data_IF_328959187480
#
_entry.id   IF_328959187480
#
_cell.length_a   1.000
_cell.length_b   1.000
_cell.length_c   1.000
_cell.angle_alpha   90.00
_cell.angle_beta   90.00
_cell.angle_gamma   90.00
#
_symmetry.space_group_name_H-M   'P 1'
#
loop_
_entity.id
_entity.type
_entity.pdbx_description
1 polymer ?
#
# COMPACT_ATOMS: atom_id res chain seq x y z
N UNK A 1 -1.66 -35.32 11.77
CA UNK A 1 -0.71 -35.55 10.07
C UNK A 1 -1.04 -34.88 9.24
N UNK A 2 -2.26 -34.11 8.55
CA UNK A 2 -2.91 -33.11 8.20
C UNK A 2 -3.16 -31.81 8.57
N UNK A 3 -3.08 -31.85 9.75
CA UNK A 3 -2.88 -30.78 10.57
C UNK A 3 -1.50 -30.16 10.33
N UNK A 4 -0.80 -30.53 11.20
CA UNK A 4 1.19 -30.21 11.26
C UNK A 4 1.12 -29.98 9.87
N UNK A 5 0.85 -30.59 8.97
CA UNK A 5 1.58 -30.74 7.94
C UNK A 5 0.81 -28.96 7.21
N UNK A 6 -0.35 -28.98 7.01
CA UNK A 6 -1.10 -27.71 6.64
C UNK A 6 -0.42 -26.41 7.44
N UNK A 7 0.09 -26.51 9.04
CA UNK A 7 0.47 -25.03 9.46
C UNK A 7 1.95 -25.19 9.02
N UNK A 8 2.52 -25.84 8.76
CA UNK A 8 4.15 -26.28 8.38
C UNK A 8 3.58 -25.75 6.67
N UNK A 9 2.95 -25.53 5.67
CA UNK A 9 2.86 -25.24 4.33
C UNK A 9 2.25 -23.54 4.88
N UNK A 10 1.38 -23.50 5.78
CA UNK A 10 1.14 -21.86 6.17
C UNK A 10 2.23 -21.32 6.33
N UNK A 11 3.07 -21.82 7.50
CA UNK A 11 4.19 -21.01 7.80
C UNK A 11 5.01 -20.55 6.79
N UNK A 12 5.37 -21.38 6.01
CA UNK A 12 6.37 -21.05 5.08
C UNK A 12 6.00 -20.27 3.75
N UNK A 13 4.43 -20.37 3.40
CA UNK A 13 3.98 -19.76 2.23
C UNK A 13 3.35 -17.98 2.11
N UNK A 14 3.15 -18.20 3.89
CA UNK A 14 2.59 -16.76 4.36
C UNK A 14 3.15 -15.77 3.98
N UNK A 15 4.84 -16.15 4.86
CA UNK A 15 6.06 -15.23 4.37
C UNK A 15 6.60 -14.98 3.32
N UNK A 16 6.45 -16.11 2.19
CA UNK A 16 6.46 -15.32 0.43
C UNK A 16 5.54 -14.74 0.00
N UNK A 17 4.10 -14.95 0.48
CA UNK A 17 3.03 -14.41 -0.03
C UNK A 17 2.55 -13.05 0.32
N UNK A 18 3.56 -12.44 1.89
CA UNK A 18 3.62 -11.08 1.97
C UNK A 18 4.93 -10.61 1.39
N UNK A 19 5.40 -11.55 1.59
CA UNK A 19 7.04 -10.42 0.92
C UNK A 19 6.82 -10.17 -0.27
N UNK A 20 6.07 -11.12 -1.22
CA UNK A 20 5.78 -10.76 -2.72
C UNK A 20 5.09 -9.46 -2.74
N UNK A 21 4.02 -9.74 -1.81
CA UNK A 21 2.85 -8.47 -2.30
C UNK A 21 3.42 -7.31 -1.49
N UNK A 22 4.07 -7.33 -1.07
CA UNK A 22 4.40 -6.07 0.10
C UNK A 22 5.66 -5.46 -1.28
N UNK A 23 6.81 -5.95 -1.61
CA UNK A 23 7.71 -5.54 -2.97
C UNK A 23 6.73 -4.75 -3.63
N UNK A 24 5.87 -5.69 -4.32
CA UNK A 24 5.03 -5.19 -5.44
C UNK A 24 4.48 -4.32 -5.38
N UNK A 25 3.48 -3.87 -3.82
CA UNK A 25 2.82 -2.50 -3.93
C UNK A 25 4.09 -0.99 -3.68
N UNK A 26 5.31 -1.97 -3.23
CA UNK A 26 6.14 -0.76 -3.06
C UNK A 26 6.43 -0.27 -4.69
N UNK A 27 6.96 -1.37 -5.46
CA UNK A 27 6.84 -0.98 -6.63
C UNK A 27 5.67 -0.16 -7.67
N UNK A 28 4.52 -0.57 -7.30
CA UNK A 28 3.16 0.45 -7.34
C UNK A 28 2.83 1.52 -7.25
N UNK A 29 3.26 1.65 -5.76
CA UNK A 29 2.95 2.90 -5.21
C UNK A 29 4.13 3.94 -5.25
N UNK A 30 5.63 3.22 -5.59
CA UNK A 30 6.90 4.24 -6.22
C UNK A 30 6.65 4.60 -7.62
N UNK A 31 6.06 3.96 -8.46
CA UNK A 31 5.86 3.73 -10.20
C UNK A 31 7.15 3.82 -10.18
N UNK A 32 8.04 3.14 -9.85
CA UNK A 32 9.52 2.50 -9.97
C UNK A 32 9.52 0.88 -10.25
N UNK A 33 10.45 0.22 -11.35
CA UNK A 33 10.54 -1.21 -11.65
C UNK A 33 11.68 -1.60 -10.59
N UNK A 34 11.18 -2.30 -10.03
CA UNK A 34 12.63 -3.10 -9.09
C UNK A 34 13.29 -4.03 -10.06
N UNK A 35 14.68 -4.21 -9.95
CA UNK A 35 14.88 -4.89 -10.87
C UNK A 35 14.79 -6.61 -10.21
N UNK A 36 14.55 -7.35 -11.47
CA UNK A 36 14.21 -8.84 -11.33
C UNK A 36 15.55 -9.13 -9.81
N UNK A 37 17.01 -9.21 -10.02
CA UNK A 37 17.70 -9.27 -9.07
C UNK A 37 17.20 -8.89 -7.50
N UNK A 38 16.93 -7.90 -7.68
CA UNK A 38 17.10 -6.99 -5.72
C UNK A 38 15.18 -7.34 -5.34
N UNK A 39 14.95 -7.63 -6.28
CA UNK A 39 13.50 -8.16 -6.28
C UNK A 39 13.27 -9.53 -5.27
N UNK A 40 14.03 -10.37 -5.70
CA UNK A 40 14.43 -11.42 -5.42
C UNK A 40 15.33 -11.88 -4.34
N UNK A 41 16.28 -10.83 -3.69
CA UNK A 41 16.96 -10.17 -2.85
C UNK A 41 15.89 -10.02 -1.46
N UNK A 42 15.10 -8.80 -1.89
CA UNK A 42 14.24 -8.31 -1.15
C UNK A 42 13.30 -8.94 -0.61
N UNK A 43 13.00 -10.18 -1.17
CA UNK A 43 12.18 -11.27 -0.69
C UNK A 43 12.58 -11.89 -0.15
N UNK A 44 13.81 -12.74 0.20
CA UNK A 44 14.47 -13.47 0.80
C UNK A 44 15.07 -12.58 2.07
N UNK A 45 15.36 -10.90 1.90
CA UNK A 45 15.76 -10.44 3.15
C UNK A 45 13.98 -10.25 4.13
N UNK A 46 13.36 -9.83 3.86
CA UNK A 46 11.99 -9.94 4.26
C UNK A 46 11.19 -11.23 4.65
N UNK A 47 11.48 -12.37 4.37
CA UNK A 47 11.44 -13.68 4.28
C UNK A 47 12.09 -13.96 5.32
N UNK A 48 13.57 -13.70 5.93
CA UNK A 48 14.29 -13.74 6.72
C UNK A 48 14.04 -12.94 8.08
N UNK A 49 13.82 -11.75 7.91
CA UNK A 49 13.13 -10.72 8.58
C UNK A 49 11.39 -10.86 9.39
N UNK A 50 11.29 -11.61 8.95
CA UNK A 50 10.12 -12.47 9.25
C UNK A 50 10.52 -14.25 10.46
N UNK A 51 10.53 -14.51 9.52
CA UNK A 51 11.42 -15.70 10.47
C UNK A 51 12.02 -15.01 11.95
N UNK A 52 12.84 -14.47 11.72
CA UNK A 52 13.64 -13.65 12.96
C UNK A 52 12.26 -13.03 13.81
N UNK A 53 11.58 -12.41 13.42
CA UNK A 53 10.68 -11.83 14.47
C UNK A 53 10.06 -12.68 14.96
N UNK A 54 9.52 -14.19 14.51
CA UNK A 54 8.76 -15.50 14.96
C UNK A 54 9.38 -16.08 16.09
N UNK A 55 11.00 -15.72 16.26
CA UNK A 55 10.86 -15.96 17.44
C UNK A 55 10.93 -15.11 18.83
N UNK A 56 10.42 -13.94 18.38
CA UNK A 56 9.92 -13.08 19.70
C UNK A 56 8.56 -13.55 20.66
N UNK A 57 8.76 -13.46 21.42
CA UNK A 57 7.75 -14.57 22.15
C UNK A 57 6.40 -13.59 22.43
N UNK A 58 7.01 -11.53 22.94
CA UNK A 58 5.51 -10.92 22.61
C UNK A 58 5.22 -10.72 21.41
N UNK A 59 3.32 -11.20 21.34
CA UNK A 59 3.11 -11.29 19.63
C UNK A 59 2.87 -9.31 19.14
N UNK A 60 2.97 -8.64 20.34
CA UNK A 60 2.80 -7.33 20.22
C UNK A 60 4.44 -6.67 19.35
N UNK A 61 5.66 -7.22 20.14
CA UNK A 61 6.76 -6.76 20.12
C UNK A 61 7.36 -7.61 18.90
N UNK A 62 6.75 -8.87 18.47
CA UNK A 62 7.08 -9.27 16.64
C UNK A 62 6.20 -8.67 15.87
N UNK A 63 4.89 -8.40 15.92
CA UNK A 63 4.01 -7.29 14.82
C UNK A 63 4.97 -6.13 14.89
N UNK A 64 5.58 -5.64 15.56
CA UNK A 64 6.18 -4.42 15.81
C UNK A 64 7.49 -4.49 14.92
N UNK A 65 8.02 -5.72 15.05
CA UNK A 65 9.61 -5.68 14.99
C UNK A 65 9.47 -6.02 13.17
N UNK A 66 8.52 -7.35 12.90
CA UNK A 66 8.21 -7.24 11.21
C UNK A 66 8.10 -6.02 10.53
N UNK A 67 7.10 -5.36 11.17
CA UNK A 67 6.74 -3.98 10.16
C UNK A 67 8.01 -3.27 10.30
N UNK A 68 8.39 -2.85 11.28
CA UNK A 68 9.48 -1.96 11.16
C UNK A 68 10.82 -2.90 10.52
N UNK A 69 10.97 -3.60 10.35
CA UNK A 69 12.42 -4.64 9.57
C UNK A 69 11.57 -4.28 8.06
N UNK A 70 10.84 -4.64 7.52
CA UNK A 70 9.95 -4.36 6.54
C UNK A 70 10.42 -3.00 6.27
N UNK A 71 9.59 -2.03 6.90
CA UNK A 71 9.87 -1.01 6.46
C UNK A 71 11.12 -0.23 6.16
N UNK A 72 12.32 -0.30 7.12
CA UNK A 72 13.61 -0.03 6.89
C UNK A 72 13.93 -0.74 5.76
N UNK A 73 13.81 -2.10 5.53
CA UNK A 73 14.11 -2.40 3.90
C UNK A 73 13.75 -2.21 2.80
N UNK A 74 12.18 -1.58 2.89
CA UNK A 74 12.13 -1.22 1.72
C UNK A 74 12.53 0.48 1.36
N UNK A 75 12.72 1.14 2.37
CA UNK A 75 13.21 2.45 2.72
C UNK A 75 14.51 2.49 2.02
N UNK A 76 15.53 1.48 2.42
CA UNK A 76 16.73 1.60 2.53
C UNK A 76 16.83 1.55 0.86
N UNK A 77 16.07 0.35 0.12
CA UNK A 77 16.32 -0.05 -1.28
C UNK A 77 15.82 1.29 -1.98
N UNK A 78 14.87 1.92 -1.44
CA UNK A 78 14.32 2.92 -1.98
C UNK A 78 15.58 4.01 -2.55
N UNK A 79 15.73 4.57 -1.00
CA UNK A 79 16.82 5.59 -1.24
C UNK A 79 18.28 5.22 -1.83
N UNK A 80 18.82 3.86 -1.92
CA UNK A 80 19.99 3.31 -2.99
C UNK A 80 19.60 3.14 -4.39
N UNK A 81 18.43 2.77 -4.63
CA UNK A 81 17.70 2.94 -6.10
C UNK A 81 17.53 4.51 -6.90
N UNK A 82 17.91 5.40 -5.59
CA UNK A 82 18.08 6.71 -6.46
C UNK A 82 16.52 7.16 -6.79
N UNK A 83 15.84 7.02 -6.43
CA UNK A 83 14.63 7.63 -7.10
C UNK A 83 14.91 9.25 -6.98
N UNK A 84 15.87 9.70 -8.19
CA UNK A 84 16.71 10.99 -7.67
C UNK A 84 15.87 12.32 -7.55
N UNK A 85 14.69 12.35 -8.00
CA UNK A 85 13.50 13.27 -7.77
C UNK A 85 12.66 13.29 -6.69
N UNK A 86 12.34 11.40 -6.00
CA UNK A 86 11.52 11.77 -4.68
C UNK A 86 12.30 12.34 -3.65
N UNK A 87 11.80 12.97 -2.53
CA UNK A 87 11.77 12.86 -1.19
C UNK A 87 11.84 11.65 -0.35
N UNK A 88 12.90 11.69 0.92
CA UNK A 88 12.91 10.66 1.48
C UNK A 88 11.50 10.30 2.60
N UNK A 89 10.85 11.16 2.33
CA UNK A 89 9.17 10.99 2.93
C UNK A 89 8.50 10.58 2.11
N UNK A 90 8.46 10.84 0.48
CA UNK A 90 7.88 10.10 -0.39
C UNK A 90 8.08 8.57 -0.40
N UNK A 91 9.40 8.34 -0.17
CA UNK A 91 9.94 6.91 0.14
C UNK A 91 9.50 6.19 1.12
N UNK A 92 9.62 6.79 2.59
CA UNK A 92 9.05 6.20 3.85
C UNK A 92 7.46 6.25 3.62
N UNK A 93 6.83 6.90 3.14
CA UNK A 93 5.32 6.84 3.35
C UNK A 93 5.22 5.70 1.91
N UNK A 94 5.76 5.31 0.68
CA UNK A 94 5.48 4.22 0.11
C UNK A 94 5.72 2.98 0.85
N UNK A 95 6.83 3.08 1.33
CA UNK A 95 7.25 1.68 2.40
C UNK A 95 6.65 1.38 3.85
N UNK A 96 5.71 2.34 3.64
CA UNK A 96 4.90 2.04 5.40
C UNK A 96 3.20 1.80 4.57
N UNK A 97 2.97 2.18 3.24
CA UNK A 97 1.77 2.40 2.78
C UNK A 97 1.59 1.16 1.92
N UNK A 98 2.74 0.36 1.48
CA UNK A 98 2.76 -0.72 0.96
C UNK A 98 2.96 -1.93 1.73
N UNK A 99 3.55 -1.77 3.40
CA UNK A 99 3.61 -2.45 4.28
C UNK A 99 1.48 -2.83 5.20
N UNK A 100 1.04 -1.49 4.93
CA UNK A 100 -0.43 -1.67 5.16
C UNK A 100 -1.35 -1.97 4.31
N UNK A 101 -0.88 -1.94 3.15
CA UNK A 101 -1.83 -2.54 2.22
C UNK A 101 -1.59 -4.01 2.35
N UNK A 102 -0.57 -4.79 2.33
CA UNK A 102 0.11 -6.31 2.52
C UNK A 102 -1.48 -6.93 3.73
N UNK A 103 -1.30 -6.15 4.52
CA UNK A 103 -1.65 -6.73 6.31
C UNK A 103 -3.41 -5.99 6.13
N UNK A 104 -3.67 -4.78 5.18
CA UNK A 104 -5.01 -4.63 4.73
C UNK A 104 -6.47 -5.80 4.74
N UNK A 105 -6.06 -6.64 4.59
CA UNK A 105 -6.82 -7.91 3.24
C UNK A 105 -6.94 -9.04 4.96
N UNK A 106 -5.99 -8.67 5.48
CA UNK A 106 -5.73 -10.20 6.32
C UNK A 106 -6.39 -9.91 7.82
N UNK A 107 -6.78 -8.89 8.15
CA UNK A 107 -7.07 -8.74 9.43
C UNK A 107 -8.37 -8.99 9.84
N UNK A 108 -9.65 -8.20 8.89
CA UNK A 108 -10.81 -8.91 8.80
C UNK A 108 -11.39 -10.29 8.75
N UNK A 109 -10.61 -10.63 7.21
CA UNK A 109 -11.00 -12.05 7.63
C UNK A 109 -10.42 -13.15 8.56
N UNK A 110 -9.09 -12.74 9.05
CA UNK A 110 -8.99 -13.43 10.72
C UNK A 110 -10.07 -13.35 11.39
N UNK A 111 -10.96 -11.98 11.35
CA UNK A 111 -11.53 -11.64 12.36
C UNK A 111 -13.04 -12.26 12.42
N UNK A 112 -13.70 -12.62 10.88
CA UNK A 112 -14.57 -12.54 10.29
C UNK A 112 -14.61 -14.71 11.03
N UNK A 113 -13.40 -15.57 10.93
CA UNK A 113 -13.36 -16.57 10.56
C UNK A 113 -13.17 -17.04 12.32
N UNK A 114 -12.45 -16.09 13.06
CA UNK A 114 -12.43 -16.10 14.39
C UNK A 114 -14.05 -16.33 14.82
N UNK A 115 -14.66 -15.18 14.67
CA UNK A 115 -16.21 -14.96 14.95
C UNK A 115 -17.49 -15.80 14.64
N UNK A 116 -16.82 -16.60 13.86
CA UNK A 116 -18.14 -18.06 13.17
C UNK A 116 -17.73 -19.23 13.79
N UNK A 117 -16.42 -18.89 14.60
CA UNK A 117 -16.17 -20.21 15.22
C UNK A 117 -15.33 -21.14 14.20
N UNK A 118 -14.86 -20.95 13.52
CA UNK A 118 -14.45 -21.73 12.64
C UNK A 118 -12.86 -22.82 13.04
N UNK A 119 -13.45 -23.89 12.53
CA UNK A 119 -11.99 -24.35 13.18
C UNK A 119 -10.77 -24.06 12.87
N UNK A 120 -9.40 -24.46 13.07
CA UNK A 120 -8.40 -23.72 12.80
C UNK A 120 -8.05 -24.34 11.34
N UNK A 121 -8.53 -25.66 11.10
CA UNK A 121 -8.09 -25.67 9.78
C UNK A 121 -8.52 -24.88 8.67
N UNK A 122 -10.02 -24.24 8.52
CA UNK A 122 -10.53 -23.59 7.85
C UNK A 122 -9.95 -21.92 7.72
N UNK A 123 -9.36 -21.66 9.13
CA UNK A 123 -9.09 -20.75 9.50
C UNK A 123 -7.50 -20.48 8.38
N UNK A 124 -6.93 -21.72 8.43
CA UNK A 124 -5.49 -21.52 7.23
C UNK A 124 -5.88 -21.59 5.90
N UNK A 125 -6.85 -22.65 5.57
CA UNK A 125 -7.57 -22.65 4.29
C UNK A 125 -8.11 -20.98 3.89
N UNK A 126 -8.66 -20.32 4.82
CA UNK A 126 -8.90 -19.31 4.39
C UNK A 126 -7.77 -17.93 4.54
N UNK A 127 -7.15 -18.22 5.27
CA UNK A 127 -6.00 -17.68 5.07
C UNK A 127 -5.13 -17.07 3.86
N UNK A 128 -4.60 -18.30 3.54
CA UNK A 128 -3.84 -19.20 2.39
C UNK A 128 -4.99 -18.40 0.65
N UNK A 129 -6.19 -18.72 0.53
CA UNK A 129 -7.22 -17.88 -0.02
C UNK A 129 -6.91 -16.52 -0.24
N UNK A 130 -7.18 -15.98 0.85
CA UNK A 130 -6.61 -14.70 1.17
C UNK A 130 -5.43 -14.24 0.55
N UNK A 131 -4.19 -14.90 0.47
CA UNK A 131 -2.90 -14.35 0.37
C UNK A 131 -3.21 -14.82 -1.24
N UNK A 132 -3.44 -15.65 -1.80
CA UNK A 132 -3.77 -16.15 -3.10
C UNK A 132 -4.76 -14.97 -3.83
N UNK A 133 -5.94 -14.49 -3.55
CA UNK A 133 -6.60 -13.35 -3.99
C UNK A 133 -5.85 -12.00 -3.89
N UNK A 134 -4.75 -11.88 -3.10
CA UNK A 134 -3.97 -10.54 -2.34
C UNK A 134 -2.91 -10.44 -3.90
N UNK A 135 -2.14 -11.62 -3.48
CA UNK A 135 -1.25 -11.99 -5.10
C UNK A 135 -1.86 -11.48 -6.23
N UNK A 136 -2.53 -11.99 -6.99
CA UNK A 136 -3.72 -11.88 -7.74
C UNK A 136 -3.99 -10.36 -8.52
N UNK A 137 -4.38 -9.81 -7.40
CA UNK A 137 -5.03 -8.15 -7.41
C UNK A 137 -3.53 -7.29 -7.35
N UNK A 138 -2.20 -7.72 -6.58
CA UNK A 138 -0.75 -7.28 -6.97
C UNK A 138 -0.52 -7.47 -8.03
N UNK A 139 -0.61 -8.92 -9.06
CA UNK A 139 0.09 -9.04 -10.01
C UNK A 139 -1.16 -8.46 -11.11
N UNK A 140 -2.11 -8.19 -11.18
CA UNK A 140 -3.02 -7.81 -12.06
C UNK A 140 -3.03 -5.89 -12.20
N UNK A 141 -2.86 -5.56 -10.83
CA UNK A 141 -2.26 -4.00 -10.95
C UNK A 141 -0.86 -3.90 -11.45
N UNK A 142 -0.25 -4.52 -11.42
CA UNK A 142 1.16 -4.71 -11.82
C UNK A 142 1.09 -4.45 -13.36
N UNK A 143 0.51 -5.68 -13.86
CA UNK A 143 0.25 -6.00 -15.44
C UNK A 143 -0.90 -4.85 -15.88
N UNK A 144 -1.32 -4.26 -15.48
CA UNK A 144 -1.67 -2.49 -15.70
C UNK A 144 -1.30 -1.82 -15.82
N UNK A 145 0.28 -1.90 -15.18
CA UNK A 145 0.83 -0.60 -15.29
C UNK A 145 0.52 0.27 -14.26
N UNK A 146 -0.56 0.05 -13.30
CA UNK A 146 -1.09 0.61 -12.80
C UNK A 146 0.28 1.99 -11.59
N UNK A 147 0.21 3.30 -11.66
CA UNK A 147 0.85 4.49 -10.75
C UNK A 147 0.25 5.02 -9.81
N UNK A 148 0.69 4.97 -9.07
CA UNK A 148 -0.59 5.68 -7.83
C UNK A 148 -0.95 7.24 -7.99
N UNK A 149 0.34 7.58 -7.53
CA UNK A 149 0.85 9.31 -7.67
C UNK A 149 2.17 9.05 -8.30
N UNK A 150 2.25 10.35 -8.77
CA UNK A 150 3.85 10.84 -9.09
C UNK A 150 4.65 11.35 -7.97
N UNK A 151 5.65 11.33 -7.49
CA UNK A 151 6.41 11.19 -6.18
C UNK A 151 6.68 13.05 -5.97
N UNK A 152 7.14 13.65 -7.46
CA UNK A 152 6.83 14.88 -8.06
C UNK A 152 5.62 16.22 -7.32
N UNK A 153 4.29 15.37 -7.38
CA UNK A 153 2.62 16.00 -7.16
C UNK A 153 3.06 15.92 -5.43
N UNK A 154 3.16 14.69 -5.00
CA UNK A 154 3.21 14.86 -3.26
C UNK A 154 4.35 15.61 -2.59
N UNK A 155 5.56 16.20 -3.12
CA UNK A 155 6.64 17.11 -2.80
C UNK A 155 6.00 18.40 -3.24
N UNK A 156 5.20 18.39 -3.93
CA UNK A 156 4.48 20.08 -4.43
C UNK A 156 3.31 20.08 -3.53
N UNK A 157 2.86 18.88 -3.10
CA UNK A 157 2.31 19.30 -1.75
C UNK A 157 2.66 18.63 -0.31
N UNK A 158 3.34 19.06 0.06
CA UNK A 158 4.02 18.72 1.08
C UNK A 158 3.20 18.58 2.42
N UNK A 159 2.21 19.26 3.10
CA UNK A 159 1.27 19.42 4.05
C UNK A 159 0.30 18.10 3.47
N UNK A 160 0.10 17.83 2.60
CA UNK A 160 -0.66 16.67 1.81
C UNK A 160 -0.07 15.13 2.49
N UNK A 161 1.51 15.37 2.30
CA UNK A 161 2.56 14.29 1.96
C UNK A 161 2.90 14.03 3.34
N UNK A 162 2.95 15.20 4.63
CA UNK A 162 3.05 15.39 5.98
C UNK A 162 1.83 14.33 6.43
N UNK A 163 0.24 14.97 6.37
CA UNK A 163 -0.25 13.90 6.72
C UNK A 163 -1.09 12.33 6.23
N UNK A 164 -0.53 12.49 5.28
CA UNK A 164 -0.43 11.05 4.85
C UNK A 164 0.67 10.12 5.68
N UNK A 165 1.62 10.45 6.02
CA UNK A 165 2.58 9.87 6.47
C UNK A 165 2.25 9.44 8.30
N UNK A 166 1.98 10.59 8.68
CA UNK A 166 1.20 11.05 10.25
C UNK A 166 0.28 9.57 10.22
N UNK A 167 -0.85 9.57 9.23
CA UNK A 167 -1.95 8.62 9.56
C UNK A 167 -1.25 7.18 8.47
N UNK A 168 -0.96 7.26 7.80
CA UNK A 168 -0.21 5.85 7.88
C UNK A 168 0.49 5.03 8.74
N UNK A 169 1.59 6.05 9.15
CA UNK A 169 2.55 5.44 10.16
C UNK A 169 1.36 4.93 12.09
N UNK A 170 0.42 6.12 12.04
CA UNK A 170 -0.36 5.60 13.04
C UNK A 170 -1.28 4.15 12.98
N UNK A 171 -1.78 4.32 11.31
CA UNK A 171 -2.68 2.88 10.85
C UNK A 171 -1.93 2.05 11.30
N UNK A 172 -0.67 1.62 11.25
CA UNK A 172 0.27 0.61 11.24
C UNK A 172 0.72 0.29 12.42
N UNK A 173 0.72 1.61 13.53
CA UNK A 173 0.90 0.90 15.28
C UNK A 173 -0.07 0.65 15.28
N UNK A 174 -1.52 1.21 15.35
CA UNK A 174 -2.85 0.47 15.52
C UNK A 174 -2.85 -0.43 14.98
N UNK A 175 -2.11 -1.31 13.70
CA UNK A 175 -2.63 -2.44 12.85
C UNK A 175 -1.40 -3.38 14.16
N UNK A 176 -0.50 -3.33 14.53
CA UNK A 176 0.40 -3.93 15.53
C UNK A 176 -0.35 -4.42 16.79
N UNK A 177 -1.31 -3.06 17.16
CA UNK A 177 -1.72 -3.20 18.35
C UNK A 177 -3.30 -4.28 18.09
N UNK A 178 -3.19 -3.95 17.33
CA UNK A 178 -4.33 -4.91 16.74
C UNK A 178 -4.30 -6.95 16.45
N UNK A 179 -2.85 -6.99 16.15
CA UNK A 179 -2.53 -8.11 15.65
C UNK A 179 -1.94 -8.74 17.29
N UNK A 180 -1.47 -8.01 18.21
CA UNK A 180 -1.66 -8.27 19.87
C UNK A 180 -3.03 -8.70 20.40
N UNK A 181 -3.79 -8.00 20.27
CA UNK A 181 -5.14 -8.50 20.65
C UNK A 181 -5.43 -9.63 20.16
N UNK A 182 -5.58 -9.89 18.64
CA UNK A 182 -5.84 -11.45 18.06
C UNK A 182 -4.88 -12.14 18.60
N UNK A 183 -3.43 -12.27 18.80
CA UNK A 183 -2.86 -13.10 19.16
C UNK A 183 -2.98 -13.73 20.78
N UNK A 184 -3.69 -12.72 21.76
CA UNK A 184 -3.85 -13.03 23.52
C UNK A 184 -5.35 -13.64 23.47
N UNK A 185 -6.51 -13.66 22.72
CA UNK A 185 -7.47 -14.00 22.47
C UNK A 185 -8.61 -13.54 23.29
N UNK A 186 -7.99 -12.62 23.26
CA UNK A 186 -8.92 -11.30 24.48
C UNK A 186 -9.69 -10.87 24.19
N UNK A 187 -10.18 -10.51 23.10
CA UNK A 187 -11.10 -9.51 22.02
C UNK A 187 -11.07 -10.12 20.59
N UNK A 188 -12.58 -10.71 20.63
CA UNK A 188 -13.01 -10.62 19.13
C UNK A 188 -13.59 -8.71 18.95
N UNK A 189 -12.61 -8.30 18.17
CA UNK A 189 -12.88 -6.80 18.29
C UNK A 189 -14.04 -6.79 17.13
N UNK A 190 -15.25 -6.06 16.69
CA UNK A 190 -16.28 -5.48 16.20
C UNK A 190 -15.55 -5.67 14.72
N UNK A 191 -16.41 -6.55 13.82
CA UNK A 191 -15.65 -6.29 11.90
C UNK A 191 -16.03 -5.15 11.81
N UNK A 192 -17.04 -4.52 12.04
CA UNK A 192 -17.16 -3.40 11.59
C UNK A 192 -16.20 -2.05 11.73
N UNK A 193 -14.94 -2.11 12.81
CA UNK A 193 -13.97 -1.58 13.35
C UNK A 193 -12.90 -1.90 12.16
N UNK A 194 -13.03 -3.36 11.74
CA UNK A 194 -11.78 -3.85 11.07
C UNK A 194 -12.31 -3.35 9.68
N UNK A 195 -13.51 -2.84 9.18
CA UNK A 195 -14.04 -2.58 7.50
C UNK A 195 -13.98 -1.18 7.66
N UNK A 196 -14.13 -0.23 8.45
CA UNK A 196 -13.47 1.10 8.87
C UNK A 196 -12.09 1.28 8.70
N UNK A 197 -11.21 0.38 8.56
CA UNK A 197 -9.30 0.04 9.30
C UNK A 197 -9.19 0.09 7.52
N UNK A 198 -9.28 -1.14 6.72
CA UNK A 198 -9.83 -1.25 4.92
C UNK A 198 -10.08 0.10 4.37
N UNK A 199 -11.17 0.54 4.83
CA UNK A 199 -11.74 1.35 4.30
C UNK A 199 -10.60 2.80 4.43
N UNK A 200 -10.28 3.15 5.26
CA UNK A 200 -8.99 4.10 5.85
C UNK A 200 -7.67 3.84 4.72
N UNK A 201 -7.32 2.62 4.97
CA UNK A 201 -6.30 2.42 3.99
C UNK A 201 -6.65 2.58 2.55
N UNK A 202 -8.14 1.70 2.55
CA UNK A 202 -8.55 2.43 0.80
C UNK A 202 -8.44 3.93 0.23
N UNK A 203 -8.74 4.60 1.36
CA UNK A 203 -8.56 6.56 1.24
C UNK A 203 -7.59 6.77 1.14
N UNK A 204 -6.66 6.18 1.82
CA UNK A 204 -4.57 6.72 1.37
C UNK A 204 -4.20 6.49 0.37
N UNK A 205 -4.80 5.47 -0.51
CA UNK A 205 -4.22 5.14 -1.66
C UNK A 205 -5.36 6.06 -2.54
N UNK A 206 -6.71 6.08 -2.56
CA UNK A 206 -7.85 6.33 -3.69
C UNK A 206 -7.79 7.74 -3.36
N UNK A 207 -7.96 8.80 -2.25
CA UNK A 207 -7.74 10.41 -2.38
C UNK A 207 -6.66 10.85 -2.42
N UNK A 208 -5.46 10.68 -2.56
CA UNK A 208 -4.74 11.20 -3.09
C UNK A 208 -4.22 11.25 -4.81
N UNK A 209 -4.90 10.14 -5.51
CA UNK A 209 -5.24 9.67 -6.90
C UNK A 209 -6.17 11.19 -7.34
N UNK A 210 -7.50 10.70 -6.85
CA UNK A 210 -8.45 11.28 -6.93
C UNK A 210 -8.42 12.89 -7.19
N UNK A 211 -7.38 13.19 -5.63
CA UNK A 211 -7.01 15.27 -6.17
C UNK A 211 -6.10 15.20 -7.21
N UNK A 212 -5.26 14.44 -7.51
CA UNK A 212 -4.97 14.82 -8.69
C UNK A 212 -5.30 14.66 -9.80
N UNK A 213 -6.04 13.85 -10.29
CA UNK A 213 -6.87 13.62 -11.16
C UNK A 213 -8.19 14.83 -11.66
N UNK A 214 -8.80 15.70 -10.17
CA UNK A 214 -9.56 16.71 -10.27
C UNK A 214 -8.61 17.80 -10.52
N UNK A 215 -7.20 18.03 -10.50
CA UNK A 215 -6.73 18.90 -10.47
C UNK A 215 -6.30 18.75 -11.90
N UNK A 216 -5.79 17.90 -12.77
CA UNK A 216 -5.47 17.44 -13.94
C UNK A 216 -6.84 17.85 -14.65
N UNK A 217 -7.68 17.69 -14.52
CA UNK A 217 -9.10 18.43 -15.07
C UNK A 217 -9.15 19.95 -15.10
N UNK A 218 -8.58 20.49 -13.68
CA UNK A 218 -8.90 21.69 -13.79
C UNK A 218 -8.00 22.58 -15.11
N UNK A 219 -6.38 22.10 -14.88
CA UNK A 219 -5.87 22.40 -15.39
C UNK A 219 -5.80 22.71 -17.28
N UNK A 220 -6.32 21.54 -17.65
CA UNK A 220 -7.08 21.43 -18.61
C UNK A 220 -7.99 22.09 -19.48
N UNK A 221 -9.12 22.37 -18.44
CA UNK A 221 -10.08 23.13 -18.59
C UNK A 221 -9.74 24.58 -18.50
N UNK A 222 -8.94 24.80 -18.17
CA UNK A 222 -8.39 26.59 -17.83
C UNK A 222 -7.85 26.50 -19.18
N UNK A 223 -7.16 25.63 -19.70
CA UNK A 223 -6.26 25.85 -20.85
C UNK A 223 -7.62 26.14 -22.01
N UNK A 224 -8.51 25.38 -21.85
CA UNK A 224 -9.55 25.31 -23.27
C UNK A 224 -9.94 26.99 -22.95
N UNK A 225 -10.16 27.13 -22.04
CA UNK A 225 -10.54 28.45 -21.86
C UNK A 225 -9.67 30.10 -22.57
N UNK A 226 -8.06 29.76 -22.12
CA UNK A 226 -7.36 30.34 -22.42
C UNK A 226 -7.14 30.43 -23.59
N UNK A 227 -7.39 29.16 -24.73
CA UNK A 227 -7.58 29.11 -25.86
C UNK A 227 -8.73 29.72 -27.02
N UNK A 228 -9.88 29.32 -26.19
CA UNK A 228 -10.88 29.92 -26.94
C UNK A 228 -11.11 31.54 -26.87
N UNK A 229 -10.32 32.27 -25.43
CA UNK A 229 -10.64 33.26 -25.27
C UNK A 229 -9.31 34.11 -26.21
N UNK A 230 -8.37 33.27 -26.59
CA UNK A 230 -7.22 33.70 -27.56
C UNK A 230 -7.90 33.62 -29.00
N UNK A 231 -8.38 32.58 -29.67
CA UNK A 231 -8.98 32.65 -30.40
C UNK A 231 -10.43 33.99 -30.89
N UNK A 232 -11.10 33.84 -30.32
CA UNK A 232 -12.04 34.82 -30.17
C UNK A 232 -11.22 36.53 -30.37
N UNK A 233 -10.37 36.73 -29.55
CA UNK A 233 -9.52 37.67 -29.64
C UNK A 233 -9.56 37.93 -31.42
N UNK A 234 -8.23 36.94 -31.41
CA UNK A 234 -8.21 36.96 -32.86
C UNK A 234 -9.04 37.09 -34.04
N UNK A 235 -10.51 36.58 -34.07
CA UNK A 235 -11.15 36.79 -34.60
C UNK A 235 -11.91 38.30 -34.43
N UNK A 236 -11.58 38.60 -33.19
CA UNK A 236 -12.22 40.17 -33.34
C UNK A 236 -11.16 41.00 -33.85
N UNK A 237 -9.72 40.38 -34.15
CA UNK A 237 -8.93 41.50 -34.85
C UNK A 237 -9.13 41.33 -36.15
N UNK A 238 -9.55 40.66 -37.17
CA UNK A 238 -9.71 39.88 -38.36
C UNK A 238 -10.96 40.65 -38.95
N UNK A 239 -11.97 40.72 -38.05
CA UNK A 239 -13.49 41.49 -38.20
C UNK A 239 -13.21 43.05 -38.61
N UNK A 240 -12.08 43.48 -37.57
CA UNK A 240 -11.64 45.13 -37.44
C UNK A 240 -10.75 45.25 -38.82
N UNK A 241 -10.06 44.01 -39.02
CA UNK A 241 -9.16 44.56 -40.94
C UNK A 241 -9.78 44.35 -41.49
N UNK A 242 -11.20 43.40 -41.96
CA UNK A 242 -11.98 42.96 -43.09
C UNK A 242 -13.14 44.12 -43.13
N UNK A 243 -13.31 45.03 -42.36
CA UNK A 243 -14.33 46.01 -42.28
C UNK A 243 -13.62 47.61 -43.06
N UNK A 244 -12.53 47.45 -42.99
CA UNK A 244 -11.87 48.38 -43.81
C UNK A 244 -11.39 48.25 -45.03
#
# INVERSE_FOLDING_TARGET
MFHSFLNLLNALTWSAFEAFAMISWFDILSGQKITKHKFCMLLLLIYIGSMVSNGVGSPFVRATLASTINIVLLYYIGCRERFWHDSHLVILLCAVVSTLMTYGLMNPVTQLTTLAGWSVQYQVISNLCVNIVTTFVVIMLRCFRFKWVPGEFLQAHMKQLMCLLVISIFLRIWGNYQAYHFARNHYTMSIWRELVWLLMIVAIVLVPMLYRYYEQLQNKVEQHFEALSASQYYVNQLEKLLVY
#
